data_IF_314139550008
#
_entry.id   IF_314139550008
#
_cell.length_a   1.000
_cell.length_b   1.000
_cell.length_c   1.000
_cell.angle_alpha   90.00
_cell.angle_beta   90.00
_cell.angle_gamma   90.00
#
_symmetry.space_group_name_H-M   'P 1'
#
loop_
_entity.id
_entity.type
_entity.pdbx_description
1 polymer ?
#
# COMPACT_ATOMS: atom_id res chain seq x y z
N UNK A 1 -14.31 3.67 -12.96
CA UNK A 1 -13.47 2.99 -12.41
C UNK A 1 -13.91 1.68 -11.24
N UNK A 2 -13.31 0.25 -11.28
CA UNK A 2 -14.14 -0.38 -10.49
C UNK A 2 -13.46 -0.91 -9.40
N UNK A 3 -14.47 -0.79 -8.57
CA UNK A 3 -14.01 -1.08 -7.03
C UNK A 3 -14.15 -2.78 -6.58
N UNK A 4 -13.72 -3.50 -6.40
CA UNK A 4 -14.41 -4.96 -6.26
C UNK A 4 -14.68 -5.00 -4.47
N UNK A 5 -14.30 -4.36 -4.00
CA UNK A 5 -14.54 -4.66 -2.42
C UNK A 5 -15.33 -3.62 -1.67
N UNK A 6 -16.25 -3.75 -0.51
CA UNK A 6 -16.71 -3.37 0.21
C UNK A 6 -16.40 -2.30 1.20
N UNK A 7 -16.63 -0.99 1.56
CA UNK A 7 -15.77 0.32 2.28
C UNK A 7 -16.86 -0.15 3.92
N UNK A 8 -16.20 -0.44 5.33
CA UNK A 8 -16.80 -0.81 6.14
C UNK A 8 -16.69 0.30 7.20
N UNK A 9 -15.64 1.16 6.74
CA UNK A 9 -15.15 2.46 7.26
C UNK A 9 -14.34 3.37 6.42
N UNK A 10 -14.78 4.45 6.06
CA UNK A 10 -13.69 5.43 5.39
C UNK A 10 -14.38 6.84 5.75
N UNK A 11 -13.53 6.92 7.05
CA UNK A 11 -13.64 8.53 7.42
C UNK A 11 -12.03 9.42 7.93
N UNK A 12 -11.79 10.62 8.30
CA UNK A 12 -10.46 10.71 9.41
C UNK A 12 -10.83 10.19 10.12
N UNK A 13 -9.74 10.27 11.16
CA UNK A 13 -9.35 9.63 12.45
C UNK A 13 -10.22 10.37 13.57
N UNK A 14 -10.27 11.59 13.12
CA UNK A 14 -10.60 11.94 14.16
C UNK A 14 -12.22 11.86 14.40
N UNK A 15 -12.96 11.41 13.39
CA UNK A 15 -14.09 10.95 13.81
C UNK A 15 -14.73 9.74 14.51
N UNK A 16 -13.78 8.90 14.59
CA UNK A 16 -13.79 7.70 15.70
C UNK A 16 -12.83 7.34 16.48
N UNK A 17 -12.11 8.66 17.38
CA UNK A 17 -11.15 8.91 18.40
C UNK A 17 -11.84 8.50 19.63
N UNK A 18 -11.36 7.48 20.40
CA UNK A 18 -11.86 7.08 21.34
C UNK A 18 -11.03 7.75 22.44
N UNK A 19 -9.91 8.01 22.33
CA UNK A 19 -8.91 8.54 23.77
C UNK A 19 -8.59 10.20 23.03
N UNK A 20 -9.32 10.87 24.08
CA UNK A 20 -9.02 12.53 23.03
C UNK A 20 -7.47 12.87 23.80
N UNK A 21 -6.70 12.55 24.52
CA UNK A 21 -5.76 12.76 25.24
C UNK A 21 -4.66 13.21 24.12
N UNK A 22 -4.81 11.84 23.05
CA UNK A 22 -3.82 11.96 22.20
C UNK A 22 -3.85 12.89 21.28
N UNK A 23 -2.57 13.49 20.47
CA UNK A 23 -2.60 14.70 19.30
C UNK A 23 -1.01 14.58 19.07
N UNK A 24 -0.95 14.90 17.97
CA UNK A 24 -2.00 15.61 17.24
C UNK A 24 -2.60 14.20 16.06
N UNK A 25 -4.02 14.80 15.82
CA UNK A 25 -5.04 13.51 15.36
C UNK A 25 -5.39 14.22 14.02
N UNK A 26 -5.48 15.07 13.43
CA UNK A 26 -5.17 15.92 12.03
C UNK A 26 -4.33 14.98 11.22
N UNK A 27 -4.85 15.08 9.92
CA UNK A 27 -3.87 14.31 8.73
C UNK A 27 -4.20 12.93 8.50
N UNK A 28 -4.66 12.00 9.45
CA UNK A 28 -4.69 10.74 9.24
C UNK A 28 -6.25 10.39 9.12
N UNK A 29 -6.31 9.53 8.11
CA UNK A 29 -7.45 9.32 7.42
C UNK A 29 -7.16 7.81 7.42
N UNK A 30 -8.62 7.02 7.45
CA UNK A 30 -8.53 5.77 7.82
C UNK A 30 -9.60 4.99 6.27
N UNK A 31 -9.03 3.48 5.53
CA UNK A 31 -10.22 2.72 4.72
C UNK A 31 -10.10 1.63 5.02
N UNK A 32 -11.07 0.99 5.12
CA UNK A 32 -11.00 -0.23 5.93
C UNK A 32 -12.27 -0.63 4.89
N UNK A 33 -12.16 -2.02 4.58
CA UNK A 33 -12.62 -2.80 3.34
C UNK A 33 -12.56 -4.02 3.34
N UNK A 34 -13.71 -4.75 2.82
CA UNK A 34 -13.93 -6.26 2.67
C UNK A 34 -14.49 -6.84 1.54
N UNK A 35 -14.18 -7.94 1.61
CA UNK A 35 -14.71 -8.71 -0.02
C UNK A 35 -16.31 -9.18 0.15
N UNK A 36 -16.91 -9.96 -0.74
CA UNK A 36 -17.57 -9.96 -0.72
C UNK A 36 -17.84 -11.61 -0.41
N UNK A 37 -19.08 -12.60 -0.26
CA UNK A 37 -19.18 -13.75 -0.24
C UNK A 37 -19.54 -14.58 -1.38
N UNK A 38 -19.84 -15.75 -1.27
CA UNK A 38 -20.71 -16.54 -2.70
C UNK A 38 -21.17 -17.52 -2.05
N UNK A 39 -21.99 -18.62 -2.38
CA UNK A 39 -22.56 -19.67 -1.85
C UNK A 39 -21.99 -20.02 -0.40
N UNK A 40 -22.45 -19.40 0.67
CA UNK A 40 -21.71 -19.32 1.70
C UNK A 40 -20.46 -19.02 2.06
N UNK A 41 -19.10 -18.65 0.78
CA UNK A 41 -18.02 -18.88 1.11
C UNK A 41 -17.32 -17.79 0.40
N UNK A 42 -16.08 -17.03 0.81
CA UNK A 42 -15.18 -15.80 1.17
C UNK A 42 -15.02 -16.38 -0.53
N UNK A 43 -15.31 -15.08 -1.46
CA UNK A 43 -14.70 -15.00 -2.76
C UNK A 43 -13.47 -14.84 -2.33
N UNK A 44 -12.17 -15.92 -2.37
CA UNK A 44 -11.08 -16.06 -2.99
C UNK A 44 -10.81 -16.09 -4.04
N UNK A 45 -11.32 -16.58 -5.07
CA UNK A 45 -10.44 -16.46 -6.12
C UNK A 45 -10.84 -15.18 -7.00
N UNK A 46 -11.60 -13.84 -6.90
CA UNK A 46 -12.41 -12.90 -6.70
C UNK A 46 -11.50 -11.86 -6.50
N UNK A 47 -10.48 -12.22 -5.34
CA UNK A 47 -9.43 -11.58 -4.28
C UNK A 47 -8.13 -12.28 -5.62
N UNK A 48 -8.05 -13.16 -5.60
CA UNK A 48 -6.79 -13.32 -6.17
C UNK A 48 -6.71 -12.90 -7.51
N UNK A 49 -7.32 -12.91 -8.32
CA UNK A 49 -8.19 -12.21 -9.20
C UNK A 49 -7.84 -10.89 -9.57
N UNK A 50 -8.55 -10.56 -9.05
CA UNK A 50 -7.68 -8.65 -8.81
C UNK A 50 -6.44 -8.63 -7.94
N UNK A 51 -5.99 -9.37 -7.24
CA UNK A 51 -4.23 -9.46 -7.29
C UNK A 51 -3.71 -9.15 -8.60
N UNK A 52 -4.05 -10.45 -9.00
CA UNK A 52 -3.03 -10.79 -10.79
C UNK A 52 -3.64 -10.06 -11.46
N UNK A 53 -4.65 -9.09 -11.68
CA UNK A 53 -4.81 -8.03 -12.71
C UNK A 53 -3.92 -6.79 -12.62
N UNK A 54 -3.43 -6.64 -11.18
CA UNK A 54 -2.73 -5.47 -10.39
C UNK A 54 -1.53 -5.72 -10.79
N UNK A 55 -0.56 -7.46 -10.72
CA UNK A 55 0.76 -7.64 -10.39
C UNK A 55 1.52 -7.00 -11.47
N UNK A 56 1.46 -6.83 -12.80
CA UNK A 56 1.74 -6.26 -13.78
C UNK A 56 2.06 -4.73 -13.69
N UNK A 57 1.59 -3.56 -12.63
CA UNK A 57 1.42 -2.67 -12.06
C UNK A 57 2.35 -2.15 -11.02
N UNK A 58 2.96 -3.54 -10.51
CA UNK A 58 4.33 -3.18 -9.64
C UNK A 58 6.01 -4.21 -10.12
N UNK A 59 5.16 -5.42 -11.01
CA UNK A 59 6.31 -6.11 -11.59
C UNK A 59 6.73 -6.48 -12.52
N UNK A 60 6.29 -4.75 -13.40
CA UNK A 60 6.90 -4.53 -14.55
C UNK A 60 6.95 -2.71 -14.33
N UNK A 61 8.16 -2.34 -15.67
CA UNK A 61 8.06 -1.20 -15.51
C UNK A 61 6.86 -0.60 -16.73
N UNK A 62 7.00 0.83 -16.85
CA UNK A 62 5.88 1.83 -17.97
C UNK A 62 6.26 1.01 -19.14
N UNK A 63 7.72 1.07 -19.72
CA UNK A 63 8.37 1.09 -20.65
C UNK A 63 7.76 -0.59 -21.41
N UNK A 64 8.20 -1.33 -20.38
CA UNK A 64 7.39 -3.01 -20.79
C UNK A 64 6.24 -3.03 -20.59
N UNK A 65 5.33 -2.85 -19.93
CA UNK A 65 4.06 -2.33 -20.10
C UNK A 65 2.99 -2.14 -21.33
N UNK A 66 4.11 -0.77 -21.76
CA UNK A 66 3.78 0.17 -22.72
C UNK A 66 3.76 -1.11 -24.12
N UNK A 67 5.39 -1.68 -24.02
CA UNK A 67 5.70 -2.84 -25.29
C UNK A 67 4.88 -3.56 -25.24
N UNK A 68 4.31 -4.25 -24.33
CA UNK A 68 4.15 -5.65 -24.75
C UNK A 68 2.07 -5.14 -25.00
N UNK A 69 1.71 -3.95 -24.54
CA UNK A 69 0.40 -3.13 -24.96
C UNK A 69 -0.79 -4.42 -24.83
N UNK A 70 -1.64 -4.56 -26.01
CA UNK A 70 -2.54 -5.57 -25.54
C UNK A 70 -2.38 -7.07 -25.69
N UNK A 71 -1.39 -7.67 -24.74
CA UNK A 71 -1.13 -8.64 -24.61
C UNK A 71 -0.76 -9.43 -23.45
N UNK A 72 -2.22 -9.45 -22.77
CA UNK A 72 -2.61 -9.37 -21.12
C UNK A 72 -1.59 -11.31 -20.93
N UNK A 73 -1.57 -11.95 -21.41
CA UNK A 73 -1.27 -13.21 -21.31
C UNK A 73 0.12 -12.99 -21.27
N UNK A 74 0.90 -12.64 -21.95
CA UNK A 74 2.55 -12.16 -22.01
C UNK A 74 2.73 -11.57 -20.99
N UNK A 75 1.95 -10.39 -20.53
CA UNK A 75 2.12 -9.46 -19.40
C UNK A 75 2.07 -10.53 -18.11
N UNK A 76 1.05 -10.88 -18.13
CA UNK A 76 0.86 -11.92 -17.00
C UNK A 76 2.34 -12.49 -16.57
N UNK A 77 2.46 -13.50 -17.79
CA UNK A 77 3.52 -14.63 -17.80
C UNK A 77 5.15 -13.51 -17.19
N UNK A 78 5.08 -12.38 -17.65
CA UNK A 78 6.27 -11.11 -17.17
C UNK A 78 6.60 -11.02 -16.32
N UNK A 79 4.80 -10.66 -15.81
CA UNK A 79 5.00 -9.88 -14.15
C UNK A 79 5.24 -11.11 -13.38
N UNK A 80 4.46 -12.45 -13.70
CA UNK A 80 5.00 -13.56 -12.68
C UNK A 80 6.56 -13.96 -12.47
N UNK A 81 7.36 -13.51 -13.53
CA UNK A 81 8.54 -14.12 -13.85
C UNK A 81 9.66 -12.93 -12.19
N UNK A 82 8.75 -11.64 -12.44
CA UNK A 82 9.43 -10.69 -11.65
C UNK A 82 9.18 -11.21 -9.91
N UNK A 83 8.65 -11.51 -9.76
CA UNK A 83 7.85 -12.09 -8.44
C UNK A 83 9.03 -12.52 -7.48
N UNK A 84 9.62 -12.40 -6.94
CA UNK A 84 10.53 -12.86 -5.60
C UNK A 84 9.65 -14.30 -4.48
N UNK A 85 9.10 -15.21 -5.28
CA UNK A 85 8.24 -16.19 -4.82
C UNK A 85 9.62 -17.24 -4.71
N UNK A 86 9.64 -18.13 -3.37
CA UNK A 86 10.80 -19.10 -2.99
C UNK A 86 10.11 -20.11 -2.38
N UNK A 87 9.89 -21.35 -2.74
CA UNK A 87 9.31 -22.67 -2.35
C UNK A 87 8.98 -22.46 -0.41
N UNK A 88 9.29 -21.90 -0.06
CA UNK A 88 9.09 -21.63 1.47
C UNK A 88 8.59 -19.84 1.91
N UNK A 89 8.12 -18.95 0.40
CA UNK A 89 7.48 -17.81 0.92
C UNK A 89 6.15 -18.40 1.53
N UNK A 90 5.86 -18.11 3.11
CA UNK A 90 5.12 -18.17 3.55
C UNK A 90 4.56 -16.64 3.93
N UNK A 91 5.66 -16.07 4.01
CA UNK A 91 5.25 -14.29 4.08
C UNK A 91 3.98 -13.44 3.63
N UNK A 92 4.26 -14.12 1.94
CA UNK A 92 2.78 -12.77 1.48
C UNK A 92 3.28 -11.76 1.63
N UNK A 93 4.43 -11.41 1.29
CA UNK A 93 4.63 -9.34 1.37
C UNK A 93 4.17 -9.37 -0.41
N UNK A 94 4.40 -10.27 -1.05
CA UNK A 94 4.27 -9.77 -2.41
C UNK A 94 2.80 -9.27 -2.77
N UNK A 95 1.85 -10.45 -2.29
CA UNK A 95 0.51 -9.89 -2.47
C UNK A 95 -0.15 -8.71 -1.31
N UNK A 96 0.74 -8.50 -0.68
CA UNK A 96 0.27 -7.31 0.28
C UNK A 96 0.47 -5.83 -0.22
N UNK A 97 1.78 -5.67 -1.14
CA UNK A 97 2.44 -4.83 -2.13
C UNK A 97 1.58 -4.78 -3.77
N UNK A 98 1.12 -5.67 -3.87
CA UNK A 98 0.37 -5.74 -5.42
C UNK A 98 -0.95 -5.15 -4.41
N UNK A 99 -1.70 -5.23 -3.81
CA UNK A 99 -2.47 -5.00 -3.39
C UNK A 99 -2.49 -3.82 -2.92
N UNK A 100 -1.67 -2.94 -2.47
CA UNK A 100 -1.62 -1.28 -1.83
C UNK A 100 -1.22 -0.92 -3.10
N UNK A 101 -0.20 -1.39 -4.47
CA UNK A 101 -0.38 -0.51 -5.64
C UNK A 101 -2.04 -0.45 -6.29
N UNK A 102 -2.70 -1.69 -6.10
CA UNK A 102 -3.88 -1.35 -6.79
C UNK A 102 -4.80 -0.69 -5.97
N UNK A 103 -4.72 -0.30 -4.79
CA UNK A 103 -5.52 0.31 -4.28
C UNK A 103 -5.50 2.22 -4.39
N UNK A 104 -3.91 1.95 -4.28
CA UNK A 104 -3.86 3.07 -4.93
C UNK A 104 -4.00 4.04 -6.05
N UNK A 105 -3.93 2.77 -7.11
CA UNK A 105 -4.38 3.41 -8.29
C UNK A 105 -5.75 3.54 -8.45
N UNK A 106 -6.63 2.26 -7.89
CA UNK A 106 -8.03 2.42 -8.08
C UNK A 106 -8.62 3.54 -6.82
N UNK A 107 -8.31 3.35 -5.81
CA UNK A 107 -9.17 4.55 -5.39
C UNK A 107 -8.44 6.29 -5.34
N UNK A 108 -7.08 6.67 -5.13
CA UNK A 108 -6.53 7.82 -4.97
C UNK A 108 -6.00 8.12 -6.27
N UNK A 109 -5.96 7.40 -7.61
CA UNK A 109 -5.87 7.71 -9.04
C UNK A 109 -3.93 7.94 -8.42
N UNK A 110 -3.14 7.46 -8.16
CA UNK A 110 -2.02 7.95 -7.72
C UNK A 110 -1.17 6.97 -8.74
N UNK A 111 0.47 7.56 -9.42
CA UNK A 111 0.51 7.31 -10.61
C UNK A 111 1.65 6.20 -9.92
N UNK A 112 1.76 5.15 -10.33
CA UNK A 112 2.97 4.54 -9.69
C UNK A 112 4.27 5.20 -10.41
N UNK A 113 5.22 5.50 -9.23
CA UNK A 113 6.12 6.51 -10.47
C UNK A 113 8.14 5.38 -9.71
N UNK A 114 7.69 4.30 -9.00
CA UNK A 114 8.44 3.73 -8.72
C UNK A 114 8.34 1.97 -9.08
N UNK A 115 7.54 1.31 -9.65
CA UNK A 115 7.24 -0.50 -9.36
C UNK A 115 8.58 -0.92 -9.12
N UNK A 116 8.07 -1.29 -7.14
CA UNK A 116 8.97 -2.03 -6.11
C UNK A 116 9.25 -3.03 -6.83
N UNK A 117 8.28 -3.96 -7.08
CA UNK A 117 9.29 -5.67 -7.28
C UNK A 117 9.79 -5.86 -8.75
N UNK A 118 9.52 -4.87 -9.66
CA UNK A 118 10.66 -4.77 -11.24
C UNK A 118 11.79 -4.76 -10.66
N UNK A 119 11.91 -3.40 -9.39
CA UNK A 119 13.52 -3.11 -9.27
C UNK A 119 14.38 -3.96 -7.75
N UNK A 120 12.86 -4.81 -7.36
CA UNK A 120 13.72 -5.78 -6.76
C UNK A 120 14.22 -6.94 -7.31
N UNK A 121 14.35 -6.83 -8.33
CA UNK A 121 15.08 -8.25 -9.51
C UNK A 121 16.83 -7.45 -9.26
N UNK A 122 17.14 -6.22 -9.51
CA UNK A 122 18.43 -6.00 -9.35
C UNK A 122 19.06 -5.46 -8.48
N UNK A 123 20.44 -5.87 -8.13
CA UNK A 123 21.61 -6.18 -7.39
C UNK A 123 20.88 -4.01 -6.94
N UNK A 124 20.78 -3.70 -7.61
CA UNK A 124 21.07 -2.05 -6.88
C UNK A 124 19.69 -1.96 -6.33
N UNK A 125 20.07 -1.50 -4.60
CA UNK A 125 19.15 -1.14 -3.89
C UNK A 125 18.38 -0.72 -3.45
N UNK A 126 17.83 -0.61 -4.58
CA UNK A 126 16.61 0.07 -4.90
C UNK A 126 15.69 -0.38 -4.03
N UNK A 127 15.08 -1.74 -4.03
CA UNK A 127 14.05 -1.88 -3.35
C UNK A 127 13.61 -1.96 -1.71
N UNK A 128 15.11 -1.60 -1.14
CA UNK A 128 14.93 -1.13 0.18
C UNK A 128 14.52 0.07 0.51
N UNK A 129 13.22 -0.07 1.17
CA UNK A 129 12.24 1.66 1.72
C UNK A 129 11.21 1.20 1.56
N UNK A 130 10.51 2.04 1.05
CA UNK A 130 9.36 2.25 0.74
C UNK A 130 8.20 0.57 0.10
N UNK A 131 7.63 0.24 0.11
CA UNK A 131 6.98 -1.03 -0.57
C UNK A 131 6.30 -0.45 -1.93
N UNK A 132 5.55 0.90 -1.54
CA UNK A 132 5.23 1.35 -2.88
C UNK A 132 5.48 2.88 -2.78
N UNK A 133 5.74 3.53 -4.25
CA UNK A 133 5.86 4.72 -4.53
C UNK A 133 5.30 5.36 -5.35
N UNK A 134 4.51 6.12 -5.30
CA UNK A 134 3.91 6.92 -6.09
C UNK A 134 3.57 8.66 -6.22
N UNK A 135 3.03 9.19 -7.29
CA UNK A 135 2.43 10.56 -7.06
C UNK A 135 1.22 10.56 -7.57
N UNK A 136 0.31 11.68 -6.44
CA UNK A 136 -1.17 12.04 -6.81
C UNK A 136 -0.51 13.38 -7.82
N UNK A 137 -1.48 13.86 -8.57
CA UNK A 137 -1.86 15.16 -8.97
C UNK A 137 -2.55 15.99 -8.38
N UNK A 138 -2.64 16.73 -7.86
CA UNK A 138 -3.30 17.80 -6.97
C UNK A 138 -3.69 18.65 -7.87
N UNK A 139 -4.86 19.44 -6.93
CA UNK A 139 -5.21 20.29 -8.38
C UNK A 139 -4.14 21.82 -8.29
N UNK A 140 -4.11 22.30 -9.31
CA UNK A 140 -3.96 23.45 -9.17
C UNK A 140 -1.91 23.67 -9.55
N UNK A 141 -1.59 22.60 -10.64
CA UNK A 141 -0.18 22.10 -10.83
C UNK A 141 0.30 21.80 -9.57
N UNK A 142 -0.37 21.11 -8.80
CA UNK A 142 0.52 20.51 -7.69
C UNK A 142 0.69 19.22 -7.51
N UNK A 143 1.57 18.10 -6.63
CA UNK A 143 1.16 16.78 -6.18
C UNK A 143 1.91 16.60 -5.02
N UNK A 144 1.50 15.36 -4.63
CA UNK A 144 1.92 14.66 -3.27
C UNK A 144 2.42 13.78 -4.02
N UNK A 145 3.98 13.04 -2.26
CA UNK A 145 4.46 12.05 -2.91
C UNK A 145 4.18 10.74 -1.90
N UNK A 146 3.52 9.64 -2.27
CA UNK A 146 2.78 8.55 -1.17
C UNK A 146 4.20 7.44 -1.19
N UNK A 147 4.55 7.24 -0.04
CA UNK A 147 5.75 6.32 0.49
C UNK A 147 5.15 5.61 0.93
N UNK A 148 4.42 4.53 0.42
CA UNK A 148 3.68 3.52 1.61
C UNK A 148 4.43 2.18 1.78
N UNK A 149 3.17 1.50 3.08
CA UNK A 149 4.22 0.30 3.62
C UNK A 149 3.48 -0.50 3.89
N UNK A 150 3.73 -1.65 3.15
CA UNK A 150 2.61 -2.86 3.24
C UNK A 150 2.86 -4.00 4.24
N UNK A 151 1.94 -4.62 4.73
CA UNK A 151 2.21 -6.01 5.97
C UNK A 151 0.71 -6.95 5.54
N UNK A 152 1.48 -8.49 5.61
CA UNK A 152 0.07 -9.41 5.42
C UNK A 152 0.70 -10.59 6.81
N UNK A 153 -0.23 -10.04 7.73
CA UNK A 153 -0.31 -10.85 8.91
C UNK A 153 -1.11 -11.85 9.21
N UNK A 154 -0.84 -12.64 10.14
CA UNK A 154 -1.83 -13.89 10.94
C UNK A 154 -2.77 -13.32 11.94
N UNK A 155 -2.24 -11.84 12.44
CA UNK A 155 -3.36 -10.99 13.37
C UNK A 155 -2.91 -10.02 13.20
N UNK A 156 -3.96 -8.64 13.51
CA UNK A 156 -3.12 -7.49 13.97
C UNK A 156 -3.53 -7.06 15.58
N UNK A 157 -3.09 -8.25 16.51
CA UNK A 157 -2.87 -7.79 17.43
C UNK A 157 -1.77 -6.33 17.72
N UNK A 158 -1.49 -6.03 19.07
CA UNK A 158 -1.02 -4.58 19.40
C UNK A 158 0.92 -4.96 18.91
N UNK A 159 1.44 -6.13 19.13
CA UNK A 159 2.80 -6.39 19.00
C UNK A 159 2.59 -6.48 17.81
N UNK A 160 1.84 -6.46 16.47
CA UNK A 160 1.89 -6.41 14.86
C UNK A 160 1.92 -5.19 14.74
N UNK A 161 1.00 -4.34 14.91
CA UNK A 161 0.94 -3.17 15.39
C UNK A 161 2.21 -2.18 15.53
N UNK A 162 2.85 -2.28 16.73
CA UNK A 162 3.92 -1.60 17.14
C UNK A 162 5.22 -2.29 15.97
N UNK A 163 5.19 -3.21 15.47
CA UNK A 163 6.08 -3.91 14.18
C UNK A 163 6.01 -2.60 13.31
N UNK A 164 4.96 -2.12 12.57
CA UNK A 164 3.96 -1.46 11.63
C UNK A 164 4.00 0.09 11.97
N UNK A 165 4.74 0.49 13.09
CA UNK A 165 4.60 1.75 13.74
C UNK A 165 6.17 2.10 13.17
N UNK A 166 6.97 0.97 13.92
CA UNK A 166 8.32 1.02 13.85
C UNK A 166 8.55 1.14 12.48
N UNK A 167 8.43 0.67 11.29
CA UNK A 167 8.64 0.34 9.83
C UNK A 167 8.03 1.69 9.45
N UNK A 168 7.33 2.30 9.35
CA UNK A 168 6.57 3.44 9.46
C UNK A 168 7.27 4.50 9.85
N UNK A 169 8.10 4.54 11.22
CA UNK A 169 8.84 5.31 11.81
C UNK A 169 10.35 5.76 10.74
N UNK A 170 10.52 4.19 10.83
CA UNK A 170 11.81 4.38 10.23
C UNK A 170 11.83 5.00 8.48
N UNK A 171 10.53 4.75 7.96
CA UNK A 171 10.43 5.41 6.43
C UNK A 171 10.66 6.79 6.30
N UNK A 172 9.73 7.53 7.33
CA UNK A 172 10.19 9.30 8.20
C UNK A 172 11.57 9.43 8.40
N UNK A 173 12.59 9.04 8.33
CA UNK A 173 13.93 9.50 8.80
C UNK A 173 14.65 10.16 7.21
N UNK A 174 15.46 11.53 7.73
CA UNK A 174 15.73 12.08 6.35
C UNK A 174 16.64 10.59 5.12
N UNK A 175 17.56 10.14 6.19
CA UNK A 175 17.78 9.32 5.29
C UNK A 175 17.56 8.61 4.26
N UNK A 176 16.78 7.99 4.68
CA UNK A 176 15.38 6.94 4.20
C UNK A 176 14.65 7.92 3.34
N UNK A 177 13.60 9.14 3.48
CA UNK A 177 13.15 10.12 2.17
C UNK A 177 14.00 10.49 1.13
N UNK A 178 15.50 10.84 1.62
CA UNK A 178 16.13 11.13 0.73
C UNK A 178 16.93 9.92 -0.14
N UNK A 179 16.74 8.58 0.03
CA UNK A 179 16.85 7.71 -0.65
C UNK A 179 16.15 7.30 -1.79
N UNK A 180 14.67 7.03 -1.32
CA UNK A 180 13.57 7.37 -1.83
C UNK A 180 13.27 8.30 -3.28
N UNK A 181 13.73 9.85 -2.94
CA UNK A 181 13.95 10.47 -3.58
C UNK A 181 15.09 10.89 -4.55
N UNK A 182 16.41 10.10 -4.49
CA UNK A 182 16.85 9.97 -5.62
C UNK A 182 16.92 8.71 -6.44
N UNK A 183 15.53 8.19 -5.64
CA UNK A 183 15.44 6.73 -6.45
C UNK A 183 14.27 6.87 -7.99
N UNK A 184 13.51 7.95 -7.25
CA UNK A 184 12.49 8.30 -7.79
C UNK A 184 13.12 9.41 -9.04
N UNK A 185 14.35 10.16 -8.92
CA UNK A 185 15.00 11.41 -10.44
C UNK A 185 15.79 10.13 -11.14
N UNK A 186 16.06 8.83 -10.19
CA UNK A 186 17.21 8.57 -10.97
C UNK A 186 16.92 7.67 -12.25
N UNK A 187 15.56 6.99 -11.91
CA UNK A 187 14.88 6.26 -12.95
C UNK A 187 14.11 6.64 -14.08
N UNK A 188 14.03 6.02 -15.29
CA UNK A 188 12.74 7.27 -16.38
C UNK A 188 11.48 6.83 -16.04
N UNK A 189 10.85 6.26 -14.72
CA UNK A 189 9.33 5.79 -15.24
C UNK A 189 8.74 7.56 -14.84
N UNK A 190 9.20 8.79 -14.45
CA UNK A 190 8.37 9.79 -14.17
C UNK A 190 8.08 10.08 -16.00
N UNK A 191 9.12 10.15 -16.78
CA UNK A 191 9.15 10.81 -18.30
C UNK A 191 8.26 9.72 -18.90
N UNK A 192 7.71 8.80 -18.51
CA UNK A 192 6.76 7.65 -19.50
C UNK A 192 5.14 7.58 -19.18
N UNK A 193 5.30 8.41 -18.02
CA UNK A 193 4.39 8.77 -17.33
C UNK A 193 3.16 9.60 -17.92
N UNK A 194 1.83 9.68 -17.76
CA UNK A 194 1.07 10.98 -18.45
C UNK A 194 1.17 11.93 -16.97
N UNK A 195 2.18 13.12 -17.37
CA UNK A 195 2.13 13.97 -15.69
C UNK A 195 2.71 14.87 -16.92
N UNK A 196 2.05 16.22 -16.25
CA UNK A 196 2.48 17.17 -17.57
C UNK A 196 4.43 17.58 -17.03
N UNK A 197 4.62 18.32 -18.14
CA UNK A 197 6.06 18.26 -18.16
C UNK A 197 6.84 19.46 -16.81
N UNK A 198 6.09 20.60 -16.64
CA UNK A 198 5.86 20.98 -15.56
C UNK A 198 6.11 21.03 -14.57
N UNK A 199 5.03 19.58 -13.97
CA UNK A 199 5.40 19.36 -12.72
C UNK A 199 6.37 18.13 -12.38
N UNK A 200 6.33 17.25 -13.58
CA UNK A 200 7.91 16.81 -13.97
C UNK A 200 8.99 17.57 -13.47
N UNK A 201 9.13 18.35 -14.03
CA UNK A 201 10.48 19.62 -13.45
C UNK A 201 10.41 19.79 -12.02
N UNK A 202 8.79 20.47 -11.58
CA UNK A 202 8.99 20.72 -10.09
C UNK A 202 8.97 19.49 -9.60
N UNK A 203 8.67 18.33 -9.26
CA UNK A 203 9.35 16.83 -8.68
C UNK A 203 10.43 16.99 -8.60
N UNK A 204 11.18 16.86 -9.93
CA UNK A 204 12.97 16.68 -10.06
C UNK A 204 13.59 17.96 -9.48
N UNK A 205 13.24 19.00 -8.82
CA UNK A 205 13.54 19.95 -8.50
C UNK A 205 13.31 19.88 -6.78
N UNK A 206 11.87 19.27 -6.45
CA UNK A 206 11.58 19.33 -4.82
C UNK A 206 12.56 18.07 -4.09
N UNK A 207 12.63 16.92 -5.41
CA UNK A 207 13.20 15.50 -4.84
C UNK A 207 14.71 15.67 -4.98
N UNK A 208 15.71 16.94 -5.33
CA UNK A 208 16.90 16.65 -5.54
C UNK A 208 17.36 16.67 -4.00
N UNK A 209 18.53 16.27 -3.95
CA UNK A 209 19.43 15.98 -2.94
C UNK A 209 19.74 16.96 -1.78
N UNK A 210 19.95 18.16 -2.41
CA UNK A 210 20.31 19.31 -1.83
C UNK A 210 19.14 20.01 -1.63
N UNK A 211 17.85 19.94 -1.62
CA UNK A 211 17.18 20.59 -1.13
C UNK A 211 16.57 20.07 0.47
N UNK A 212 16.10 20.36 0.74
CA UNK A 212 15.89 20.25 2.52
C UNK A 212 14.58 19.30 2.56
N UNK A 213 14.19 18.26 2.88
CA UNK A 213 13.45 17.37 3.13
C UNK A 213 11.99 18.13 4.03
N UNK A 214 12.40 19.29 4.80
CA UNK A 214 11.28 20.14 5.41
C UNK A 214 10.27 20.54 4.37
N UNK A 215 10.71 21.52 3.20
CA UNK A 215 9.99 21.21 1.97
C UNK A 215 9.18 20.03 1.29
N UNK A 216 9.35 19.22 1.78
CA UNK A 216 9.01 17.64 1.11
C UNK A 216 7.69 16.94 2.50
N UNK A 217 8.07 17.47 3.35
CA UNK A 217 7.40 16.81 4.58
C UNK A 217 5.68 16.81 4.50
N UNK A 218 5.40 18.30 3.95
CA UNK A 218 3.61 18.72 3.89
C UNK A 218 3.25 18.08 2.67
N UNK A 219 3.74 17.62 1.40
CA UNK A 219 3.55 17.06 0.37
C UNK A 219 3.71 15.45 0.60
N UNK A 220 3.73 14.79 1.59
CA UNK A 220 4.28 13.36 2.06
C UNK A 220 2.93 12.45 2.41
N UNK A 221 2.44 11.24 1.77
CA UNK A 221 1.81 10.79 2.30
C UNK A 221 1.78 9.93 2.36
N UNK A 222 2.13 8.71 3.70
CA UNK A 222 2.19 7.73 4.10
C UNK A 222 1.00 6.83 4.37
N UNK A 223 0.45 6.25 2.97
CA UNK A 223 -0.06 4.35 3.32
C UNK A 223 0.04 3.45 3.31
N UNK A 224 -0.38 3.25 4.50
CA UNK A 224 -0.52 1.67 5.57
C UNK A 224 -1.25 0.68 4.84
N UNK A 225 -0.78 -0.10 4.78
CA UNK A 225 -1.91 -1.44 4.35
C UNK A 225 -1.94 -2.45 5.00
N UNK A 226 -2.71 -2.83 6.09
CA UNK A 226 -2.26 -4.21 6.75
C UNK A 226 -3.83 -5.15 5.64
N UNK A 227 -3.35 -5.98 5.26
CA UNK A 227 -4.04 -7.52 4.99
C UNK A 227 -3.61 -8.17 6.26
N UNK A 228 -4.65 -8.88 6.19
CA UNK A 228 -4.85 -9.86 7.87
C UNK A 228 -5.74 -10.76 7.77
N UNK A 229 -5.22 -12.11 8.58
CA UNK A 229 -5.65 -13.17 8.98
C UNK A 229 -6.88 -12.84 9.72
N UNK A 230 -8.00 -13.33 9.79
CA UNK A 230 -9.29 -12.59 10.62
C UNK A 230 -10.69 -13.45 11.05
N UNK A 231 -10.28 -13.98 12.25
CA UNK A 231 -11.63 -14.69 12.91
C UNK A 231 -13.27 -14.19 12.47
N UNK A 232 -13.55 -12.97 12.42
CA UNK A 232 -14.68 -12.45 12.03
C UNK A 232 -15.12 -13.22 10.40
N UNK A 233 -14.08 -12.87 9.80
CA UNK A 233 -14.29 -12.91 8.30
C UNK A 233 -14.48 -14.58 8.13
N UNK A 234 -13.42 -15.55 8.65
CA UNK A 234 -13.61 -16.70 8.23
C UNK A 234 -14.89 -17.22 8.61
N UNK A 235 -15.51 -16.95 9.70
CA UNK A 235 -16.70 -17.45 10.41
C UNK A 235 -18.03 -16.78 9.71
N UNK A 236 -17.74 -16.41 8.63
CA UNK A 236 -18.74 -15.22 7.98
C UNK A 236 -19.25 -16.25 6.77
N UNK A 237 -20.34 -16.10 6.27
CA UNK A 237 -20.71 -17.12 5.28
C UNK A 237 -21.68 -15.52 4.16
N UNK A 238 -21.97 -14.59 4.37
CA UNK A 238 -22.44 -14.00 3.87
C UNK A 238 -22.01 -12.27 4.22
N UNK A 239 -22.18 -11.56 3.03
CA UNK A 239 -22.04 -9.53 3.70
C UNK A 239 -23.31 -9.38 4.05
N UNK A 240 -23.71 -9.88 5.27
CA UNK A 240 -25.04 -9.63 5.70
C UNK A 240 -24.53 -7.98 6.81
N UNK A 241 -25.51 -7.45 7.29
CA UNK A 241 -25.37 -6.17 8.19
C UNK A 241 -24.70 -6.47 9.42
N UNK A 242 -25.01 -7.58 10.30
CA UNK A 242 -24.35 -7.70 11.63
C UNK A 242 -22.25 -8.28 11.02
N UNK A 243 -22.26 -9.15 9.81
CA UNK A 243 -20.79 -8.99 9.61
C UNK A 243 -19.95 -7.92 9.61
N UNK A 244 -20.95 -6.32 8.84
CA UNK A 244 -20.11 -5.48 8.43
C UNK A 244 -20.25 -4.57 9.47
N UNK A 245 -21.06 -4.62 10.48
CA UNK A 245 -21.03 -4.45 11.95
C UNK A 245 -19.67 -4.62 12.99
N UNK A 246 -19.75 -5.97 12.71
CA UNK A 246 -18.72 -6.48 13.70
C UNK A 246 -17.31 -5.59 13.15
N UNK A 247 -17.47 -6.12 11.90
CA UNK A 247 -15.90 -5.09 11.15
C UNK A 247 -15.35 -4.02 11.89
N UNK A 248 -16.98 -2.86 11.62
CA UNK A 248 -16.79 -1.89 11.79
C UNK A 248 -16.23 -1.80 12.95
N UNK A 249 -16.86 -2.48 14.11
CA UNK A 249 -16.46 -2.05 15.51
C UNK A 249 -15.29 -2.40 15.70
N UNK A 250 -14.57 -3.88 15.44
CA UNK A 250 -13.67 -4.38 15.31
C UNK A 250 -11.99 -3.40 14.87
N UNK A 251 -12.57 -2.54 13.78
CA UNK A 251 -11.74 -1.71 13.05
C UNK A 251 -11.90 -0.46 13.69
N UNK A 252 -12.49 0.03 14.04
CA UNK A 252 -12.68 1.18 15.15
C UNK A 252 -11.30 1.38 16.49
N UNK A 253 -11.80 -0.15 16.82
CA UNK A 253 -10.89 -0.25 18.19
C UNK A 253 -8.98 -0.57 17.61
N UNK A 254 -8.87 -1.35 16.28
CA UNK A 254 -7.73 -1.28 15.83
C UNK A 254 -7.36 -0.28 15.28
N UNK A 255 -7.66 0.49 14.74
CA UNK A 255 -7.20 1.97 14.37
C UNK A 255 -6.64 2.76 15.44
N UNK A 256 -7.77 3.37 16.74
CA UNK A 256 -7.55 3.84 17.88
C UNK A 256 -6.52 3.26 18.33
N UNK A 257 -6.12 1.87 18.28
CA UNK A 257 -4.57 1.35 18.97
C UNK A 257 -3.55 1.73 18.27
N UNK A 258 -3.59 1.46 16.67
CA UNK A 258 -2.84 1.87 16.16
C UNK A 258 -2.18 3.36 15.67
N UNK A 259 -2.94 4.91 15.64
CA UNK A 259 -2.76 5.38 15.59
C UNK A 259 -2.10 5.76 17.16
N UNK A 260 -2.76 5.79 18.37
CA UNK A 260 -2.23 5.66 19.53
C UNK A 260 -0.60 5.51 19.89
N UNK A 261 -0.20 4.42 18.95
CA UNK A 261 0.88 3.67 19.28
C UNK A 261 1.96 4.61 18.20
N UNK A 262 1.86 5.25 16.76
CA UNK A 262 2.06 5.36 16.04
C UNK A 262 2.27 7.13 15.89
N UNK A 263 1.65 7.95 16.57
CA UNK A 263 1.65 9.25 17.75
C UNK A 263 2.80 8.87 18.72
N UNK A 264 2.34 7.93 19.47
CA UNK A 264 3.15 8.29 20.65
C UNK A 264 4.73 7.76 20.61
N UNK A 265 5.21 7.49 18.91
CA UNK A 265 6.71 6.63 18.63
C UNK A 265 6.88 7.94 17.90
N UNK A 266 5.77 8.52 17.27
CA UNK A 266 6.34 9.43 15.91
C UNK A 266 6.09 11.17 16.31
N UNK A 267 5.27 11.39 16.90
CA UNK A 267 4.88 12.61 17.14
C UNK A 267 6.03 13.41 18.00
N UNK A 268 6.81 13.21 19.04
CA UNK A 268 7.77 14.01 19.83
C UNK A 268 9.23 13.64 18.94
N UNK A 269 9.15 12.79 17.64
CA UNK A 269 10.42 12.23 17.49
C UNK A 269 10.79 12.86 15.76
N UNK A 270 9.72 13.41 15.28
CA UNK A 270 9.81 12.98 13.77
C UNK A 270 9.56 14.80 13.59
N UNK A 271 10.45 15.70 13.57
CA UNK A 271 10.20 16.79 13.01
C UNK A 271 9.09 17.08 11.88
N UNK A 272 8.11 18.27 12.20
CA UNK A 272 7.40 18.23 11.49
C UNK A 272 6.26 17.54 10.89
N UNK A 273 5.73 16.28 12.06
CA UNK A 273 5.31 15.25 11.88
C UNK A 273 4.06 15.47 11.73
N UNK A 274 3.18 16.61 11.88
CA UNK A 274 1.51 17.18 12.13
C UNK A 274 1.06 17.55 10.46
N UNK A 275 2.09 17.50 9.76
CA UNK A 275 2.55 18.23 8.17
C UNK A 275 2.27 17.10 7.66
N UNK A 276 2.73 15.78 8.11
CA UNK A 276 2.65 14.57 7.13
C UNK A 276 1.20 13.93 6.73
N UNK A 277 0.89 13.58 6.27
CA UNK A 277 -0.44 12.80 6.08
C UNK A 277 -0.32 11.45 6.21
N UNK A 278 -1.19 10.23 6.88
CA UNK A 278 -1.25 8.62 7.10
C UNK A 278 -2.24 8.41 6.61
N UNK A 279 -2.93 7.32 5.77
CA UNK A 279 -3.61 6.93 5.36
C UNK A 279 -3.79 5.15 5.64
N UNK A 280 -4.69 4.80 6.47
CA UNK A 280 -4.43 3.46 7.18
C UNK A 280 -5.85 2.65 6.70
N UNK A 281 -5.15 1.61 5.95
CA UNK A 281 -6.14 0.88 4.95
C UNK A 281 -5.75 -0.68 5.41
N UNK A 282 -7.02 -0.96 6.29
CA UNK A 282 -7.42 -2.35 6.84
C UNK A 282 -7.96 -3.36 5.80
N UNK A 283 -7.66 -4.49 5.60
CA UNK A 283 -8.20 -5.58 4.80
C UNK A 283 -8.64 -7.08 5.80
N UNK A 284 -9.54 -7.70 5.44
CA UNK A 284 -9.34 -8.90 5.80
C UNK A 284 -9.33 -9.76 5.24
N UNK A 285 -8.62 -11.01 5.64
CA UNK A 285 -9.08 -12.48 4.39
C UNK A 285 -8.92 -13.68 5.75
N UNK A 286 -10.11 -14.96 5.13
CA UNK A 286 -10.63 -15.82 6.28
C UNK A 286 -8.90 -16.43 6.69
N UNK A 287 -8.21 -16.86 5.69
CA UNK A 287 -6.84 -17.70 5.94
C UNK A 287 -5.88 -17.45 5.08
N UNK A 288 -4.83 -16.50 5.81
CA UNK A 288 -4.01 -16.15 5.03
C UNK A 288 -2.93 -17.58 4.32
N UNK A 289 -2.86 -18.23 5.14
CA UNK A 289 -1.80 -19.66 4.56
C UNK A 289 -2.40 -20.20 3.11
N UNK A 290 -3.56 -20.43 2.78
CA UNK A 290 -4.27 -20.62 1.81
C UNK A 290 -4.24 -19.21 0.76
N UNK A 291 -4.18 -18.27 0.95
CA UNK A 291 -4.16 -17.11 -0.43
C UNK A 291 -2.99 -17.32 -0.77
N UNK A 292 -1.95 -17.43 0.56
CA UNK A 292 -0.45 -17.63 -0.22
C UNK A 292 -0.18 -18.53 -0.51
N UNK A 293 -1.08 -19.96 -0.13
CA UNK A 293 -0.18 -20.78 -1.47
C UNK A 293 -1.01 -20.77 -2.36
N UNK A 294 -2.62 -20.43 -2.77
CA UNK A 294 -3.12 -20.29 -4.49
C UNK A 294 -2.30 -19.24 -4.93
N UNK A 295 -1.89 -17.90 -4.28
CA UNK A 295 -0.77 -17.12 -5.18
C UNK A 295 0.38 -17.79 -5.46
N UNK A 296 1.05 -18.41 -4.69
CA UNK A 296 2.52 -18.99 -4.94
C UNK A 296 1.98 -20.35 -5.99
N UNK A 297 1.27 -21.14 -6.20
CA UNK A 297 0.32 -22.29 -7.08
C UNK A 297 0.55 -21.51 -8.47
N UNK A 298 -0.30 -20.25 -8.44
CA UNK A 298 -0.65 -19.68 -9.53
C UNK A 298 0.75 -19.12 -10.37
N UNK A 299 1.85 -18.77 -9.61
CA UNK A 299 2.88 -17.75 -10.20
C UNK A 299 3.70 -18.94 -10.58
N UNK A 300 3.85 -19.83 -10.00
CA UNK A 300 4.70 -20.98 -10.42
C UNK A 300 3.98 -21.70 -11.36
N UNK A 301 3.24 -21.42 -12.16
CA UNK A 301 2.36 -22.24 -13.29
C UNK A 301 2.61 -20.85 -14.46
N UNK A 302 2.57 -19.69 -13.97
CA UNK A 302 2.51 -18.56 -15.18
C UNK A 302 4.87 -18.36 -15.51
N UNK A 303 5.46 -18.69 -14.63
CA UNK A 303 6.86 -18.81 -14.13
C UNK A 303 7.70 -19.86 -15.58
N UNK A 304 6.64 -21.06 -15.76
CA UNK A 304 7.21 -21.96 -16.69
C UNK A 304 7.61 -21.72 -17.40
#
# INVERSE_FOLDING_TARGET
>A
MYRPFHIVLSCPFADILSDTSISPIENKDTLCMVQDFEDGAWRINDFLDYIWDNVAQTALNQAERMALGSRPSSMLVRAAKNLRITDNDIAGGEIAEILLYAIMRNYYNALPVVPKIYYKQNVNDYAKGADSVHIVLEPGDKFSLWLGEAKFYDSIDDTRLTSIVTSVYNTLSTDKIKKENSIIIGINELSTLDIPDNIVLDIKKLLNKDISIDKIKPLLHIPILILHECNITSKATRLEESYIKSMRDFYIDRVNSYFKKQIEKCATDVYMYSEIKFHLMIFPVPKKSKIVEMFTNRANIFRL
#
